data_IF_630148015640
#
_entry.id   IF_630148015640
#
_cell.length_a   1.000
_cell.length_b   1.000
_cell.length_c   1.000
_cell.angle_alpha   90.00
_cell.angle_beta   90.00
_cell.angle_gamma   90.00
#
_symmetry.space_group_name_H-M   'P 1'
#
loop_
_entity.id
_entity.type
_entity.pdbx_description
1 polymer ?
#
# COMPACT_ATOMS: atom_id res chain seq x y z
N UNK A 1 60.13 56.57 43.20
CA UNK A 1 60.25 55.66 42.21
C UNK A 1 58.69 55.20 42.39
N UNK A 2 57.70 56.10 41.18
CA UNK A 2 56.17 55.91 41.00
C UNK A 2 55.95 54.78 40.08
N UNK A 3 55.18 53.54 40.43
CA UNK A 3 55.15 52.59 39.58
C UNK A 3 53.76 53.28 38.77
N UNK A 4 54.02 53.04 37.70
CA UNK A 4 52.62 52.94 36.99
C UNK A 4 51.57 51.80 37.23
N UNK A 5 50.33 51.88 37.19
CA UNK A 5 49.51 50.48 37.25
C UNK A 5 49.06 50.55 35.70
N UNK A 6 49.44 49.39 34.87
CA UNK A 6 48.65 49.05 33.82
C UNK A 6 47.00 48.91 34.26
N UNK A 7 46.30 49.53 33.46
CA UNK A 7 44.83 48.98 34.04
C UNK A 7 44.75 47.37 33.49
N UNK A 8 44.12 46.93 35.04
CA UNK A 8 43.70 45.57 34.56
C UNK A 8 42.59 44.83 33.12
N UNK A 9 42.26 46.36 32.72
CA UNK A 9 40.97 46.06 31.73
C UNK A 9 41.96 45.51 30.19
N UNK A 10 43.18 46.50 30.47
CA UNK A 10 43.97 45.84 29.09
C UNK A 10 44.54 44.23 28.91
N UNK A 11 44.81 43.51 30.03
CA UNK A 11 45.19 42.20 30.43
C UNK A 11 43.76 41.27 30.28
N UNK A 12 43.07 41.85 30.37
CA UNK A 12 41.22 41.20 30.52
C UNK A 12 41.09 40.89 29.14
N UNK A 13 41.40 42.17 28.18
CA UNK A 13 40.93 42.42 27.06
C UNK A 13 42.18 41.49 26.24
N UNK A 14 42.93 41.91 26.40
CA UNK A 14 44.11 40.74 25.75
C UNK A 14 43.94 39.74 25.84
N UNK A 15 43.69 38.65 26.88
CA UNK A 15 43.28 37.15 27.38
C UNK A 15 42.21 36.63 26.33
N UNK A 16 41.16 37.59 26.62
CA UNK A 16 39.73 37.15 25.61
C UNK A 16 39.85 37.13 24.49
N UNK A 17 40.61 37.72 23.64
CA UNK A 17 40.81 37.82 22.54
C UNK A 17 42.05 36.76 22.10
N UNK A 18 42.75 36.94 22.75
CA UNK A 18 43.49 35.45 22.46
C UNK A 18 42.79 34.35 22.65
N UNK A 19 41.93 34.07 23.64
CA UNK A 19 41.16 32.59 23.85
C UNK A 19 40.07 32.54 22.66
N UNK A 20 39.56 33.68 22.14
CA UNK A 20 38.59 33.82 20.72
C UNK A 20 39.11 33.11 19.60
N UNK A 21 40.85 33.92 19.36
CA UNK A 21 41.38 33.38 18.38
C UNK A 21 42.09 31.93 18.17
N UNK A 22 42.18 31.40 20.08
CA UNK A 22 42.87 30.07 20.18
C UNK A 22 41.69 29.07 19.57
N UNK A 23 40.37 29.49 20.17
CA UNK A 23 39.10 28.72 19.48
C UNK A 23 38.87 29.04 17.92
N UNK A 24 39.14 30.11 17.23
CA UNK A 24 38.76 30.16 15.89
C UNK A 24 40.22 29.50 14.77
N UNK A 25 40.99 29.24 15.71
CA UNK A 25 42.10 27.97 14.83
C UNK A 25 41.91 27.18 15.27
N UNK A 26 41.32 26.40 16.72
CA UNK A 26 40.97 25.06 16.87
C UNK A 26 39.65 24.63 15.99
N UNK A 27 38.26 25.25 15.88
CA UNK A 27 37.39 25.28 15.13
C UNK A 27 38.00 25.02 13.80
N UNK A 28 38.38 25.65 13.23
CA UNK A 28 38.99 26.02 11.70
C UNK A 28 39.91 24.62 11.21
N UNK A 29 40.39 23.78 12.19
CA UNK A 29 41.30 23.02 12.12
C UNK A 29 40.36 21.52 12.38
N UNK A 30 39.27 21.54 13.06
CA UNK A 30 38.44 20.26 13.23
C UNK A 30 37.72 20.24 12.09
N UNK A 31 37.29 21.61 11.76
CA UNK A 31 36.52 21.92 10.08
C UNK A 31 37.47 21.20 9.33
N UNK A 32 38.38 21.65 8.85
CA UNK A 32 38.96 21.11 7.94
C UNK A 32 39.64 19.60 8.08
N UNK A 33 39.59 18.94 8.98
CA UNK A 33 39.81 17.33 9.40
C UNK A 33 38.48 16.72 8.82
N UNK A 34 37.21 17.29 9.77
CA UNK A 34 35.81 16.76 9.37
C UNK A 34 35.31 16.76 8.22
N UNK A 35 35.82 17.83 7.49
CA UNK A 35 34.82 18.55 6.23
C UNK A 35 34.99 17.33 4.99
N UNK A 36 35.78 16.55 4.72
CA UNK A 36 35.80 15.69 3.73
C UNK A 36 35.05 14.50 4.02
N UNK A 37 35.29 13.46 5.03
CA UNK A 37 34.08 12.26 5.36
C UNK A 37 32.56 13.29 5.67
N UNK A 38 32.42 14.48 6.33
CA UNK A 38 31.28 15.19 6.62
C UNK A 38 30.70 15.44 5.39
N UNK A 39 31.24 15.68 3.73
CA UNK A 39 30.94 16.09 2.69
C UNK A 39 30.64 14.54 1.84
N UNK A 40 31.44 13.42 2.18
CA UNK A 40 31.25 12.26 1.77
C UNK A 40 29.95 11.19 2.18
N UNK A 41 29.89 11.70 3.71
CA UNK A 41 28.41 11.05 4.28
C UNK A 41 27.08 11.87 3.80
N UNK A 42 27.64 12.81 3.31
CA UNK A 42 26.48 13.70 3.38
C UNK A 42 25.92 13.56 1.74
N UNK A 43 26.73 13.26 1.13
CA UNK A 43 26.76 12.54 -0.62
C UNK A 43 26.34 11.40 -0.64
N UNK A 44 26.40 10.58 0.17
CA UNK A 44 26.21 8.95 0.50
C UNK A 44 24.95 8.85 0.41
N UNK A 45 24.08 9.82 1.81
CA UNK A 45 22.64 10.27 1.97
C UNK A 45 21.94 10.61 0.73
N UNK A 46 22.83 11.48 -0.06
CA UNK A 46 22.13 11.85 -0.94
C UNK A 46 21.88 10.95 -2.08
N UNK A 47 22.64 10.49 -2.50
CA UNK A 47 22.50 9.43 -3.05
C UNK A 47 21.60 8.38 -2.79
N UNK A 48 21.54 8.01 -1.90
CA UNK A 48 20.97 7.22 -1.23
C UNK A 48 18.83 7.30 -1.21
N UNK A 49 18.67 8.76 -0.98
CA UNK A 49 17.43 9.51 -1.04
C UNK A 49 16.84 9.55 -2.29
N UNK A 50 18.10 10.13 -3.52
CA UNK A 50 17.47 9.61 -4.90
C UNK A 50 17.27 8.68 -5.41
N UNK A 51 18.55 7.65 -4.88
CA UNK A 51 17.89 5.73 -5.21
C UNK A 51 16.76 5.81 -4.91
N UNK A 52 16.29 5.74 -3.12
CA UNK A 52 14.77 5.43 -2.93
C UNK A 52 13.87 6.67 -3.21
N UNK A 53 13.74 7.98 -3.78
CA UNK A 53 12.65 8.42 -3.59
C UNK A 53 11.98 8.33 -5.37
N UNK A 54 12.97 8.25 -6.55
CA UNK A 54 12.83 8.35 -7.91
C UNK A 54 13.85 7.30 -8.36
N UNK A 55 14.95 6.71 -8.68
CA UNK A 55 15.44 5.55 -9.23
C UNK A 55 14.87 4.34 -9.51
N UNK A 56 15.00 3.69 -7.79
CA UNK A 56 14.57 2.49 -7.71
C UNK A 56 12.84 2.12 -8.73
N UNK A 57 11.82 3.92 -8.36
CA UNK A 57 10.39 3.47 -8.91
C UNK A 57 10.31 3.66 -10.80
N UNK A 58 11.77 4.14 -10.64
CA UNK A 58 11.45 4.14 -12.18
C UNK A 58 12.45 3.11 -12.69
N UNK A 59 13.02 2.12 -11.97
CA UNK A 59 13.53 0.65 -12.66
C UNK A 59 12.33 -0.31 -12.17
N UNK A 60 12.10 -0.02 -11.37
CA UNK A 60 10.96 -1.00 -10.95
C UNK A 60 9.74 -0.81 -11.90
N UNK A 61 9.46 0.36 -12.40
CA UNK A 61 8.44 0.37 -13.44
C UNK A 61 8.77 -0.12 -14.97
N UNK A 62 9.90 0.00 -14.88
CA UNK A 62 10.51 -0.73 -16.37
C UNK A 62 10.45 -2.14 -16.08
N UNK A 63 10.60 -2.55 -15.49
CA UNK A 63 10.42 -4.27 -14.77
C UNK A 63 9.00 -4.97 -15.35
N UNK A 64 7.65 -3.67 -14.83
CA UNK A 64 6.82 -4.15 -14.93
C UNK A 64 6.51 -4.69 -16.88
N UNK A 65 6.30 -5.97 -16.72
CA UNK A 65 6.39 -6.13 -18.22
C UNK A 65 4.76 -5.97 -18.62
N UNK A 66 4.25 -4.58 -18.29
CA UNK A 66 2.59 -4.75 -19.29
C UNK A 66 2.92 -4.57 -20.22
N UNK A 67 2.49 -5.72 -21.08
CA UNK A 67 1.96 -6.14 -22.78
C UNK A 67 0.69 -5.50 -22.90
N UNK A 68 0.88 -4.16 -23.37
CA UNK A 68 -0.20 -3.56 -23.71
C UNK A 68 -0.50 -4.17 -25.01
N UNK A 69 -1.22 -5.70 -24.99
CA UNK A 69 -2.11 -6.16 -26.38
C UNK A 69 -2.95 -4.36 -26.90
N UNK A 70 -3.34 -4.50 -28.39
CA UNK A 70 -3.65 -2.93 -28.56
C UNK A 70 -4.78 -2.30 -28.11
N UNK A 71 -4.29 -1.26 -27.31
CA UNK A 71 -4.76 -0.73 -26.19
C UNK A 71 -6.81 -0.05 -26.45
N UNK A 72 -7.22 -0.61 -27.50
CA UNK A 72 -8.87 -0.11 -27.96
C UNK A 72 -9.52 -1.06 -27.91
N UNK A 73 -9.26 -2.21 -27.04
CA UNK A 73 -10.11 -3.38 -27.13
C UNK A 73 -10.19 -4.39 -25.63
N UNK A 74 -9.64 -4.08 -24.57
CA UNK A 74 -9.44 -4.62 -23.28
C UNK A 74 -9.54 -3.74 -22.20
N UNK A 75 -10.43 -4.70 -21.57
CA UNK A 75 -10.98 -3.63 -20.23
C UNK A 75 -9.75 -4.31 -18.99
N UNK A 76 -9.04 -3.21 -18.06
CA UNK A 76 -7.63 -3.24 -17.58
C UNK A 76 -8.04 -3.41 -15.98
N UNK A 77 -7.92 -4.41 -15.27
CA UNK A 77 -7.73 -4.28 -13.75
C UNK A 77 -6.63 -4.25 -13.08
N UNK A 78 -6.58 -3.24 -12.14
CA UNK A 78 -5.61 -3.10 -11.15
C UNK A 78 -6.05 -4.21 -9.90
N UNK A 79 -5.24 -4.77 -9.59
CA UNK A 79 -5.47 -5.58 -8.11
C UNK A 79 -4.36 -5.14 -7.21
N UNK A 80 -4.89 -4.69 -5.81
CA UNK A 80 -4.63 -4.35 -4.93
C UNK A 80 -4.46 -5.59 -3.87
N UNK A 81 -3.57 -6.47 -3.89
CA UNK A 81 -3.87 -7.27 -2.41
C UNK A 81 -3.06 -6.42 -0.82
N UNK A 82 -3.82 -6.66 0.07
CA UNK A 82 -3.49 -7.06 0.95
C UNK A 82 -2.29 -5.32 1.49
N UNK A 83 -3.34 -3.66 1.43
CA UNK A 83 -2.55 -2.78 1.44
C UNK A 83 -2.05 -2.16 2.97
N UNK A 84 -2.96 -2.98 3.92
CA UNK A 84 -3.14 -3.19 5.14
C UNK A 84 -2.41 -1.43 5.69
N UNK A 85 -3.04 -0.25 5.70
CA UNK A 85 -2.20 0.68 6.33
C UNK A 85 -2.19 0.68 7.76
N UNK A 86 -1.12 0.85 8.12
CA UNK A 86 -0.22 0.90 9.58
C UNK A 86 -1.35 1.54 9.91
N UNK A 87 -1.86 1.36 11.34
CA UNK A 87 -2.97 2.02 12.17
C UNK A 87 -2.01 3.02 13.55
N UNK A 88 -2.46 2.92 14.70
CA UNK A 88 -2.18 3.29 15.63
C UNK A 88 -1.77 2.87 16.66
N UNK A 89 -2.03 1.34 17.20
CA UNK A 89 -1.70 0.88 17.86
C UNK A 89 -0.69 0.00 18.12
N UNK A 90 -0.08 -0.75 17.37
CA UNK A 90 1.22 -1.63 17.63
C UNK A 90 2.63 -1.18 16.82
N UNK A 91 2.50 0.35 16.70
CA UNK A 91 3.37 1.38 16.46
C UNK A 91 4.86 1.10 17.62
N UNK A 92 5.73 0.34 17.60
CA UNK A 92 6.53 -0.24 18.68
C UNK A 92 7.36 1.18 18.69
N UNK A 93 7.98 1.89 17.74
CA UNK A 93 9.17 2.19 17.15
C UNK A 93 9.12 3.78 17.89
N UNK A 94 10.81 4.41 18.08
CA UNK A 94 10.63 5.87 18.62
C UNK A 94 9.73 6.44 18.23
N UNK A 95 9.04 6.82 16.77
CA UNK A 95 8.81 7.81 16.08
C UNK A 95 7.61 7.23 15.09
N UNK A 96 6.62 6.23 15.89
CA UNK A 96 5.19 6.12 14.67
C UNK A 96 4.65 6.97 14.19
N UNK A 97 4.65 8.51 14.48
CA UNK A 97 3.48 9.26 13.37
C UNK A 97 4.97 9.09 11.97
N UNK A 98 6.23 9.21 12.15
CA UNK A 98 7.07 9.67 11.31
C UNK A 98 6.50 8.07 10.36
N UNK A 99 6.80 6.45 11.24
CA UNK A 99 6.48 5.66 10.18
C UNK A 99 5.69 5.16 9.68
N UNK A 100 4.33 5.71 10.48
CA UNK A 100 2.85 5.69 9.54
C UNK A 100 3.15 6.55 8.38
N UNK A 101 3.15 8.15 8.39
CA UNK A 101 3.85 8.72 7.13
C UNK A 101 4.26 8.39 6.15
N UNK A 102 5.79 7.99 6.67
CA UNK A 102 6.30 7.05 5.18
C UNK A 102 5.62 6.00 4.49
N UNK A 103 4.93 5.53 5.39
CA UNK A 103 4.26 3.95 4.91
C UNK A 103 3.67 4.92 3.63
N UNK A 104 2.68 5.64 4.38
CA UNK A 104 1.17 6.22 3.55
C UNK A 104 1.61 6.52 2.38
N UNK A 105 3.21 7.18 2.34
CA UNK A 105 3.62 7.74 1.27
C UNK A 105 4.19 6.73 0.21
N UNK A 106 4.22 6.07 0.58
CA UNK A 106 5.17 4.66 -0.37
C UNK A 106 4.21 4.41 -0.61
N UNK A 107 3.03 3.86 -0.43
CA UNK A 107 2.11 3.00 -0.67
C UNK A 107 1.07 4.26 -2.17
N UNK A 108 1.09 5.44 -1.80
CA UNK A 108 0.47 6.74 -2.47
C UNK A 108 1.10 6.37 -3.91
N UNK A 109 2.69 6.72 -3.67
CA UNK A 109 3.25 6.51 -4.96
C UNK A 109 3.19 5.22 -5.58
N UNK A 110 3.51 4.19 -4.57
CA UNK A 110 3.00 2.98 -5.58
C UNK A 110 1.74 3.06 -6.47
N UNK A 111 0.98 3.07 -5.71
CA UNK A 111 -0.37 2.57 -6.17
C UNK A 111 -0.61 4.31 -6.89
N UNK A 112 -0.33 5.19 -7.43
CA UNK A 112 -0.24 6.37 -8.24
C UNK A 112 0.29 5.80 -9.53
N UNK A 113 1.57 5.43 -9.22
CA UNK A 113 2.35 4.78 -10.55
C UNK A 113 1.50 3.54 -11.04
N UNK A 114 1.02 2.60 -10.50
CA UNK A 114 0.43 1.33 -10.99
C UNK A 114 -1.00 1.63 -11.65
N UNK A 115 -1.47 2.97 -10.78
CA UNK A 115 -2.96 3.27 -11.87
C UNK A 115 -2.41 3.78 -13.08
N UNK A 116 -1.35 4.55 -12.82
CA UNK A 116 -0.92 5.10 -14.19
C UNK A 116 -0.47 4.42 -15.07
N UNK A 117 0.57 3.44 -14.40
CA UNK A 117 0.51 2.49 -15.95
C UNK A 117 -0.03 1.36 -16.16
N UNK A 118 -0.93 1.12 -15.69
CA UNK A 118 -2.02 0.14 -15.87
C UNK A 118 -3.06 0.47 -16.60
N UNK A 119 -3.62 1.79 -16.66
CA UNK A 119 -4.58 2.59 -16.77
C UNK A 119 -5.65 1.94 -17.03
N UNK A 120 -5.73 1.51 -15.37
CA UNK A 120 -7.13 0.91 -14.94
C UNK A 120 -8.43 1.38 -15.14
N UNK A 121 -9.46 0.55 -15.81
CA UNK A 121 -10.82 0.99 -15.46
C UNK A 121 -11.47 0.84 -14.79
N UNK A 122 -10.95 -0.81 -13.64
CA UNK A 122 -11.10 -1.28 -12.70
C UNK A 122 -9.99 -1.35 -11.71
N UNK A 123 -10.64 -0.88 -10.21
CA UNK A 123 -9.22 -1.35 -8.91
C UNK A 123 -10.08 -2.46 -8.25
N UNK A 124 -9.57 -3.11 -7.94
CA UNK A 124 -9.81 -4.49 -6.84
C UNK A 124 -9.17 -4.36 -5.89
N UNK A 125 -9.70 -4.04 -4.79
CA UNK A 125 -8.91 -4.01 -3.62
C UNK A 125 -9.29 -5.49 -2.40
N UNK A 126 -8.41 -6.46 -2.64
CA UNK A 126 -8.74 -7.71 -2.42
C UNK A 126 -8.93 -8.04 -0.44
N UNK A 127 -8.92 -7.37 0.08
CA UNK A 127 -9.45 -7.50 1.23
C UNK A 127 -7.85 -6.64 2.33
N UNK A 128 -7.89 -7.25 3.20
CA UNK A 128 -6.90 -6.27 4.51
C UNK A 128 -6.71 -4.68 4.37
N UNK A 129 -7.57 -4.14 3.98
CA UNK A 129 -7.21 -2.77 4.09
C UNK A 129 -6.68 -1.78 5.01
N UNK A 130 -6.97 -2.33 6.22
CA UNK A 130 -6.58 -1.63 7.68
C UNK A 130 -5.57 -2.83 8.18
N UNK A 131 -4.65 -2.55 8.43
CA UNK A 131 -3.50 -3.25 9.55
C UNK A 131 -4.41 -4.06 10.76
N UNK A 132 -5.18 -2.80 11.65
CA UNK A 132 -5.60 -3.25 12.87
C UNK A 132 -7.03 -2.64 12.90
N UNK A 133 -8.09 -3.19 11.52
CA UNK A 133 -9.41 -2.86 11.48
C UNK A 133 -9.89 -3.66 12.62
N UNK A 134 -9.83 -4.85 12.94
CA UNK A 134 -10.39 -5.21 14.15
C UNK A 134 -10.87 -4.56 15.54
N UNK A 135 -9.62 -4.19 15.53
CA UNK A 135 -9.48 -3.44 16.88
C UNK A 135 -9.45 -2.18 17.12
N UNK A 136 -9.59 -1.76 16.11
CA UNK A 136 -9.98 0.29 15.78
C UNK A 136 -11.21 0.69 16.47
N UNK A 137 -11.01 1.40 17.27
CA UNK A 137 -12.26 2.27 17.57
C UNK A 137 -12.75 3.13 16.45
N UNK A 138 -14.01 3.69 16.41
CA UNK A 138 -15.08 4.42 15.77
C UNK A 138 -13.82 5.81 15.20
N UNK A 139 -13.02 6.38 15.99
CA UNK A 139 -12.03 7.70 15.89
C UNK A 139 -10.86 7.12 14.91
N UNK A 140 -10.63 5.88 15.28
CA UNK A 140 -9.23 5.58 14.90
C UNK A 140 -9.70 5.10 13.20
N UNK A 141 -10.69 4.03 13.41
CA UNK A 141 -11.30 4.17 11.79
C UNK A 141 -11.95 5.21 10.88
N UNK A 142 -12.17 5.93 11.24
CA UNK A 142 -12.29 7.36 10.20
C UNK A 142 -11.16 8.20 9.86
N UNK A 143 -10.13 7.92 11.28
CA UNK A 143 -8.90 8.68 10.27
C UNK A 143 -8.14 7.63 9.31
N UNK A 144 -8.14 6.57 9.68
CA UNK A 144 -7.50 5.41 8.57
C UNK A 144 -7.98 5.33 7.33
N UNK A 145 -9.36 5.59 7.57
CA UNK A 145 -10.47 5.85 6.58
C UNK A 145 -9.82 7.15 5.65
N UNK A 146 -10.10 7.78 6.50
CA UNK A 146 -9.60 9.54 5.79
C UNK A 146 -7.74 9.38 4.48
N UNK A 147 -7.01 8.76 5.29
CA UNK A 147 -5.64 8.43 5.35
C UNK A 147 -6.33 7.06 3.55
N UNK A 148 -6.72 6.15 3.78
CA UNK A 148 -7.42 5.38 2.56
C UNK A 148 -7.49 6.35 1.42
N UNK A 149 -8.61 6.95 1.91
CA UNK A 149 -8.94 7.96 0.26
C UNK A 149 -8.06 8.82 0.00
N UNK A 150 -7.09 9.43 0.72
CA UNK A 150 -5.79 9.96 0.02
C UNK A 150 -5.00 9.27 -0.29
N UNK A 151 -4.46 8.33 0.02
CA UNK A 151 -3.37 7.08 -0.75
C UNK A 151 -4.14 6.55 -1.72
N UNK A 152 -5.22 5.82 -1.61
CA UNK A 152 -5.57 5.28 -3.29
C UNK A 152 -7.08 6.42 -3.90
N UNK A 153 -6.50 7.60 -4.21
CA UNK A 153 -7.07 8.49 -4.78
C UNK A 153 -7.16 8.08 -6.28
N UNK A 154 -8.34 7.95 -7.04
CA UNK A 154 -7.97 7.98 -7.96
C UNK A 154 -9.70 8.51 -9.22
N UNK A 155 -9.66 8.45 -10.35
CA UNK A 155 -10.36 9.34 -11.16
C UNK A 155 -11.78 8.69 -10.75
N UNK A 156 -12.77 9.85 -11.06
CA UNK A 156 -14.08 8.99 -11.29
C UNK A 156 -14.97 7.84 -12.08
N UNK A 157 -13.81 7.94 -13.13
CA UNK A 157 -14.28 7.10 -14.06
C UNK A 157 -14.03 5.81 -13.53
N UNK A 158 -13.15 5.51 -12.90
CA UNK A 158 -12.56 4.62 -12.31
C UNK A 158 -13.53 3.55 -11.31
N UNK A 159 -13.65 2.05 -12.46
CA UNK A 159 -14.56 1.44 -11.25
C UNK A 159 -14.30 1.06 -10.00
N UNK A 160 -14.46 0.25 -8.84
CA UNK A 160 -14.05 0.08 -8.03
C UNK A 160 -14.63 -1.76 -7.06
N UNK A 161 -13.86 -2.53 -7.30
CA UNK A 161 -14.42 -3.76 -6.25
C UNK A 161 -13.75 -3.35 -4.51
N UNK A 162 -14.64 -3.33 -3.93
CA UNK A 162 -13.78 -3.52 -2.37
C UNK A 162 -14.39 -5.29 -1.94
N UNK A 163 -13.36 -6.10 -1.86
CA UNK A 163 -13.35 -7.40 -0.68
C UNK A 163 -12.57 -7.25 0.94
N UNK A 164 -13.35 -7.71 1.57
CA UNK A 164 -13.06 -8.00 3.09
C UNK A 164 -12.46 -8.57 3.74
N UNK A 165 -11.07 -8.41 4.02
CA UNK A 165 -10.10 -9.48 4.47
C UNK A 165 -10.24 -9.93 5.99
N UNK A 166 -9.70 -10.47 6.42
CA UNK A 166 -9.62 -10.92 8.35
C UNK A 166 -9.21 -9.89 9.04
N UNK A 167 -8.28 -9.21 9.09
CA UNK A 167 -7.93 -7.95 9.69
C UNK A 167 -9.12 -6.60 9.42
N UNK A 168 -9.71 -6.80 8.50
CA UNK A 168 -11.02 -6.03 8.45
C UNK A 168 -12.16 -6.20 9.41
N UNK A 169 -12.75 -7.60 9.02
CA UNK A 169 -13.84 -7.88 9.43
C UNK A 169 -13.54 -9.04 10.58
N UNK A 170 -12.80 -9.68 10.95
CA UNK A 170 -12.32 -11.16 11.30
C UNK A 170 -12.64 -12.45 10.95
N UNK A 171 -12.38 -13.46 11.14
CA UNK A 171 -12.27 -14.96 10.51
C UNK A 171 -11.22 -15.80 10.43
N UNK A 172 -10.07 -15.24 10.76
CA UNK A 172 -8.96 -15.77 11.21
C UNK A 172 -8.42 -16.68 12.62
N UNK A 173 -8.01 -15.69 13.23
CA UNK A 173 -7.73 -16.12 14.45
C UNK A 173 -8.94 -15.69 15.69
N UNK A 174 -10.42 -15.04 15.23
CA UNK A 174 -11.92 -15.18 15.83
C UNK A 174 -12.91 -15.09 14.66
N UNK A 175 -14.09 -15.29 15.20
CA UNK A 175 -15.16 -15.21 14.18
C UNK A 175 -15.44 -13.95 13.58
N UNK A 176 -15.71 -13.98 12.69
CA UNK A 176 -16.51 -13.00 11.83
C UNK A 176 -17.41 -12.15 12.15
N UNK A 177 -17.10 -11.04 12.88
CA UNK A 177 -17.96 -9.88 12.97
C UNK A 177 -19.16 -9.05 12.66
N UNK A 178 -20.46 -9.11 13.05
CA UNK A 178 -20.90 -8.65 12.05
C UNK A 178 -21.20 -6.56 12.41
N UNK A 179 -20.97 -6.54 13.36
CA UNK A 179 -20.55 -5.24 13.33
C UNK A 179 -19.99 -4.50 12.09
N UNK A 180 -17.92 -5.30 11.84
CA UNK A 180 -17.24 -5.01 11.08
C UNK A 180 -17.52 -4.71 10.00
N UNK A 181 -18.22 -6.29 9.71
CA UNK A 181 -19.13 -6.46 8.24
C UNK A 181 -19.99 -4.86 7.57
N UNK A 182 -20.76 -4.64 8.64
CA UNK A 182 -21.71 -3.59 8.67
C UNK A 182 -21.21 -2.39 8.16
N UNK A 183 -19.75 -2.24 9.04
CA UNK A 183 -18.84 -0.98 9.42
C UNK A 183 -18.26 -0.80 7.78
N UNK A 184 -17.39 -2.22 7.04
CA UNK A 184 -16.47 -2.38 6.25
C UNK A 184 -17.73 -1.68 4.24
N UNK A 185 -19.18 -2.19 4.63
CA UNK A 185 -19.86 -2.36 3.39
C UNK A 185 -20.80 -0.81 3.26
N UNK A 186 -20.09 0.33 4.63
CA UNK A 186 -20.91 1.14 4.59
C UNK A 186 -19.73 2.48 4.21
N UNK A 187 -18.27 1.83 4.38
CA UNK A 187 -17.81 2.97 3.93
C UNK A 187 -16.85 2.46 2.33
N UNK A 188 -16.40 1.28 2.36
CA UNK A 188 -15.94 0.28 1.02
C UNK A 188 -17.12 0.01 0.19
N UNK A 189 -17.83 0.68 -0.57
CA UNK A 189 -19.05 0.51 -1.53
C UNK A 189 -18.13 0.05 -3.01
N UNK A 190 -18.70 -1.10 -3.62
CA UNK A 190 -18.17 -1.45 -4.98
C UNK A 190 -19.07 -0.43 -5.72
N UNK A 191 -18.31 0.02 -6.67
CA UNK A 191 -18.87 0.56 -8.12
C UNK A 191 -19.29 0.14 -9.13
N UNK A 192 -18.98 -1.08 -9.24
CA UNK A 192 -18.83 -1.95 -10.66
C UNK A 192 -19.45 -2.30 -11.27
N UNK A 193 -19.63 -1.74 -12.52
CA UNK A 193 -20.91 -2.32 -13.51
C UNK A 193 -19.82 -2.63 -14.66
N UNK A 194 -20.27 -4.42 -15.01
CA UNK A 194 -19.68 -5.11 -15.77
C UNK A 194 -20.14 -4.62 -17.17
N UNK A 195 -21.45 -4.19 -17.42
CA UNK A 195 -22.22 -3.75 -18.77
C UNK A 195 -21.89 -2.19 -18.97
N UNK A 196 -21.74 -1.84 -18.48
CA UNK A 196 -20.71 0.14 -18.93
C UNK A 196 -19.26 -0.73 -19.68
N UNK A 197 -18.50 -1.56 -19.23
CA UNK A 197 -17.24 -2.29 -19.69
C UNK A 197 -17.10 -2.99 -20.64
N UNK A 198 -18.41 -3.52 -21.03
CA UNK A 198 -18.55 -4.49 -22.37
C UNK A 198 -17.98 -5.79 -21.74
N UNK A 199 -17.79 -5.84 -20.21
CA UNK A 199 -18.11 -7.26 -19.81
C UNK A 199 -19.55 -8.07 -19.60
N UNK A 200 -20.82 -7.88 -19.67
CA UNK A 200 -21.88 -8.01 -19.58
C UNK A 200 -21.85 -9.81 -19.75
N UNK A 201 -21.05 -10.57 -20.17
CA UNK A 201 -20.82 -11.73 -20.49
C UNK A 201 -20.36 -12.80 -19.50
N UNK A 202 -19.75 -12.02 -18.24
CA UNK A 202 -19.04 -12.49 -17.46
C UNK A 202 -20.09 -12.44 -16.00
N UNK A 203 -19.54 -12.97 -15.14
CA UNK A 203 -20.17 -13.19 -13.85
C UNK A 203 -19.21 -13.00 -12.70
N UNK A 204 -19.58 -11.90 -11.95
CA UNK A 204 -18.40 -11.47 -11.00
C UNK A 204 -19.06 -11.46 -9.66
N UNK A 205 -18.08 -12.29 -8.68
CA UNK A 205 -18.96 -12.95 -7.37
C UNK A 205 -17.49 -12.35 -6.68
N UNK A 206 -18.08 -12.00 -5.24
CA UNK A 206 -16.83 -12.44 -4.38
C UNK A 206 -17.10 -13.14 -3.51
N UNK A 207 -16.35 -14.48 -2.76
CA UNK A 207 -16.44 -14.80 -2.07
C UNK A 207 -15.51 -15.11 -1.03
N UNK A 208 -16.66 -14.64 0.62
CA UNK A 208 -16.00 -14.44 1.78
C UNK A 208 -15.54 -16.24 2.32
N UNK A 209 -14.37 -16.56 1.85
CA UNK A 209 -13.96 -17.99 2.56
C UNK A 209 -13.82 -18.12 3.87
N UNK A 210 -14.14 -17.05 4.70
CA UNK A 210 -14.50 -17.68 6.18
C UNK A 210 -15.60 -18.29 6.58
N UNK A 211 -16.59 -17.40 6.16
CA UNK A 211 -18.23 -18.34 6.20
C UNK A 211 -19.08 -18.56 5.29
N UNK A 212 -17.80 -18.82 4.19
CA UNK A 212 -18.65 -19.33 2.99
C UNK A 212 -20.09 -18.51 2.32
N UNK A 213 -19.71 -17.03 2.59
CA UNK A 213 -20.92 -16.33 1.90
C UNK A 213 -20.48 -15.54 0.33
N UNK A 214 -21.46 -15.49 -0.13
CA UNK A 214 -21.06 -14.94 -1.43
C UNK A 214 -21.96 -14.45 -1.89
N UNK A 215 -21.04 -13.25 -2.77
CA UNK A 215 -22.07 -11.84 -3.15
C UNK A 215 -21.68 -11.84 -4.58
N UNK A 216 -22.71 -11.47 -4.96
CA UNK A 216 -23.06 -11.13 -6.34
C UNK A 216 -22.74 -9.96 -6.76
N UNK A 217 -21.29 -9.80 -7.30
CA UNK A 217 -21.02 -8.33 -8.16
C UNK A 217 -21.58 -7.80 -8.98
N UNK A 218 -21.72 -8.76 -9.88
CA UNK A 218 -22.23 -8.94 -11.37
C UNK A 218 -22.99 -10.18 -11.83
N UNK A 219 -24.22 -10.72 -12.44
CA UNK A 219 -25.03 -11.77 -12.52
C UNK A 219 -24.78 -11.97 -14.20
N UNK A 220 -24.90 -12.73 -14.83
CA UNK A 220 -24.87 -12.93 -16.47
C UNK A 220 -25.62 -14.28 -16.91
N UNK A 221 -26.51 -14.33 -17.88
CA UNK A 221 -26.98 -15.15 -18.10
C UNK A 221 -25.71 -15.87 -18.82
N UNK A 222 -23.94 -16.21 -18.74
CA UNK A 222 -23.28 -16.81 -18.91
C UNK A 222 -22.72 -18.13 -17.90
N UNK A 223 -22.09 -18.94 -18.16
CA UNK A 223 -22.00 -20.02 -17.26
C UNK A 223 -20.10 -19.52 -16.47
N UNK A 224 -19.89 -18.30 -17.30
CA UNK A 224 -18.14 -17.90 -16.90
C UNK A 224 -18.46 -17.33 -15.67
N UNK A 225 -17.41 -17.92 -14.68
CA UNK A 225 -17.27 -16.49 -13.74
C UNK A 225 -16.13 -16.50 -12.93
N UNK A 226 -16.10 -15.21 -13.04
CA UNK A 226 -14.87 -14.62 -12.11
C UNK A 226 -14.97 -14.20 -10.65
N UNK A 227 -14.17 -15.22 -10.03
CA UNK A 227 -14.48 -15.16 -8.81
C UNK A 227 -13.07 -14.53 -7.34
N UNK A 228 -13.13 -12.93 -6.98
CA UNK A 228 -12.74 -12.58 -6.30
C UNK A 228 -12.86 -13.05 -4.19
N UNK A 229 -12.07 -13.64 -4.19
CA UNK A 229 -11.54 -14.04 -2.53
C UNK A 229 -10.35 -13.34 -2.02
N UNK A 230 -10.49 -12.52 -0.58
CA UNK A 230 -9.26 -12.58 0.16
C UNK A 230 -8.27 -13.73 0.43
N UNK A 231 -8.96 -14.76 0.68
CA UNK A 231 -8.88 -16.10 1.33
C UNK A 231 -8.06 -17.00 0.18
N UNK A 232 -7.27 -17.55 -0.14
CA UNK A 232 -6.84 -18.85 -1.00
C UNK A 232 -7.81 -19.86 -1.51
N UNK A 233 -8.89 -19.78 -1.86
CA UNK A 233 -9.73 -20.74 -1.63
C UNK A 233 -9.27 -21.98 -1.95
N UNK A 234 -8.19 -21.80 -3.11
CA UNK A 234 -7.85 -23.42 -3.62
C UNK A 234 -6.73 -24.36 -2.43
N UNK A 235 -6.47 -23.69 -1.62
CA UNK A 235 -5.62 -24.12 -0.38
C UNK A 235 -6.87 -25.19 0.56
N UNK A 236 -7.93 -24.72 0.77
CA UNK A 236 -9.14 -25.61 0.86
C UNK A 236 -10.05 -26.35 0.39
N UNK A 237 -9.32 -27.59 -0.04
CA UNK A 237 -10.38 -28.59 -1.21
C UNK A 237 -11.82 -28.26 -0.67
N UNK A 238 -12.37 -28.83 0.40
CA UNK A 238 -14.16 -28.56 0.48
C UNK A 238 -14.54 -27.04 0.12
N UNK A 239 -14.21 -26.36 0.55
CA UNK A 239 -14.24 -24.82 0.05
C UNK A 239 -14.09 -24.92 -1.71
N UNK A 240 -13.37 -25.23 -2.21
CA UNK A 240 -12.80 -24.88 -3.46
C UNK A 240 -13.74 -26.31 -4.41
N UNK A 241 -13.93 -27.33 -3.64
CA UNK A 241 -15.19 -27.92 -4.63
C UNK A 241 -16.68 -27.38 -4.49
N UNK A 242 -17.42 -27.02 -3.42
CA UNK A 242 -18.36 -26.25 -3.36
C UNK A 242 -18.64 -24.85 -4.56
N UNK A 243 -16.67 -24.02 -4.65
CA UNK A 243 -17.43 -23.13 -5.42
C UNK A 243 -17.03 -23.77 -6.62
N UNK A 244 -16.38 -24.33 -7.08
CA UNK A 244 -16.69 -25.48 -8.54
C UNK A 244 -17.65 -26.02 -8.54
N UNK A 245 -18.24 -26.12 -7.91
CA UNK A 245 -20.13 -27.01 -8.23
C UNK A 245 -21.43 -25.67 -8.08
N UNK A 246 -21.20 -24.46 -7.75
CA UNK A 246 -22.08 -23.35 -7.26
C UNK A 246 -21.64 -22.45 -8.44
N UNK A 247 -20.41 -22.35 -8.87
CA UNK A 247 -20.21 -20.85 -9.75
C UNK A 247 -19.94 -21.40 -11.07
N UNK A 248 -18.90 -22.78 -10.98
CA UNK A 248 -17.88 -23.10 -11.96
C UNK A 248 -17.17 -22.06 -12.38
N UNK A 249 -16.25 -21.56 -11.50
CA UNK A 249 -15.23 -20.66 -11.63
C UNK A 249 -14.30 -20.61 -12.83
N UNK A 250 -14.38 -19.66 -14.06
CA UNK A 250 -12.98 -19.83 -14.61
C UNK A 250 -11.64 -18.94 -14.18
N UNK A 251 -11.72 -17.85 -13.25
CA UNK A 251 -10.63 -17.28 -12.95
C UNK A 251 -11.08 -17.08 -11.47
N UNK A 252 -9.95 -17.19 -10.52
CA UNK A 252 -9.65 -17.06 -8.65
C UNK A 252 -8.48 -16.27 -8.85
N UNK A 253 -9.49 -15.17 -8.20
CA UNK A 253 -8.09 -13.80 -7.32
C UNK A 253 -8.00 -14.13 -6.07
N UNK A 254 -7.28 -14.34 -5.64
CA UNK A 254 -6.69 -14.74 -4.05
C UNK A 254 -5.98 -13.20 -3.62
N UNK A 255 -5.53 -12.80 -2.44
CA UNK A 255 -4.82 -12.43 -1.72
C UNK A 255 -4.41 -12.95 -0.24
N UNK A 256 -3.91 -12.68 0.96
CA UNK A 256 -3.87 -12.77 2.45
C UNK A 256 -2.78 -13.00 2.55
N UNK A 257 -1.64 -14.22 1.39
CA UNK A 257 -0.20 -13.97 1.74
C UNK A 257 0.55 -12.79 1.45
N UNK A 258 -0.06 -11.69 0.94
CA UNK A 258 0.80 -10.54 0.82
C UNK A 258 1.12 -10.68 -0.88
N UNK A 259 0.58 -11.36 -1.27
CA UNK A 259 0.75 -11.43 -3.01
C UNK A 259 -0.44 -11.87 -3.55
N UNK A 260 -0.79 -11.43 -4.86
CA UNK A 260 -1.69 -11.43 -5.70
C UNK A 260 -1.87 -13.13 -6.05
N UNK A 261 -2.73 -13.82 -6.14
CA UNK A 261 -2.54 -15.19 -6.47
C UNK A 261 -3.60 -15.19 -7.19
N UNK A 262 -3.25 -15.39 -8.88
CA UNK A 262 -4.16 -16.28 -9.78
C UNK A 262 -4.30 -17.43 -10.05
N UNK A 263 -5.50 -17.96 -10.10
CA UNK A 263 -5.47 -19.36 -10.02
C UNK A 263 -6.47 -19.45 -11.85
N UNK A 264 -6.20 -20.23 -12.65
CA UNK A 264 -6.90 -20.65 -13.41
C UNK A 264 -7.57 -21.84 -13.60
N UNK A 265 -8.76 -22.10 -13.61
CA UNK A 265 -9.77 -23.44 -13.76
C UNK A 265 -10.12 -23.78 -14.72
N UNK A 266 -9.38 -24.73 -15.52
CA UNK A 266 -9.61 -25.25 -16.96
C UNK A 266 -10.64 -26.33 -16.65
N UNK A 267 -11.96 -25.90 -17.01
CA UNK A 267 -12.74 -27.04 -17.30
C UNK A 267 -12.56 -28.00 -18.63
N UNK A 268 -11.92 -28.84 -18.05
CA UNK A 268 -11.50 -30.11 -19.28
C UNK A 268 -12.69 -30.51 -20.49
N UNK A 269 -13.80 -30.34 -20.20
CA UNK A 269 -14.96 -30.77 -21.06
C UNK A 269 -15.07 -28.88 -22.31
N UNK A 270 -14.60 -27.91 -21.90
CA UNK A 270 -14.62 -26.75 -22.36
C UNK A 270 -13.77 -26.90 -23.27
N UNK A 271 -12.61 -27.44 -23.28
CA UNK A 271 -11.55 -27.66 -24.30
C UNK A 271 -11.93 -28.14 -25.72
N UNK A 272 -13.10 -29.11 -25.64
CA UNK A 272 -13.38 -29.66 -26.83
C UNK A 272 -14.40 -29.45 -27.73
N UNK A 273 -14.85 -28.32 -27.54
CA UNK A 273 -15.99 -26.90 -28.10
C UNK A 273 -15.36 -25.76 -28.72
N UNK A 274 -13.95 -25.60 -28.90
CA UNK A 274 -13.68 -24.75 -30.28
C UNK A 274 -12.68 -25.13 -31.16
#
# INVERSE_FOLDING_TARGET
MQECPFPENVYRWQTRNDMRRRAAISWRRIWTFYRKPLIFLLSLQLITVVWNEWLAWEWCERLWDIRYADHDQGVHFLIVADPQLVGYREERLPFPSITRWDADRYLKIGFERALRASKADVVVFLGDLMNEGIQMSKAEFNLSLTRFESIFHMPTSTQKIYVSGDNDVGGEHERVIPYLVGRFSRHFITTFDAATLGLQALNFVHVNAFNGATEVLWNSSSSLTVVFSHLPIVKFRSLLQQVRQMLNPILIFSAHEHVVSLYFLFCTECLNSF
#
